data_IF_365553116071
#
_entry.id   IF_365553116071
#
_cell.length_a   1.000
_cell.length_b   1.000
_cell.length_c   1.000
_cell.angle_alpha   90.00
_cell.angle_beta   90.00
_cell.angle_gamma   90.00
#
_symmetry.space_group_name_H-M   'P 1'
#
loop_
_entity.id
_entity.type
_entity.pdbx_description
1 polymer ?
#
# COMPACT_ATOMS: atom_id res chain seq x y z
N UNK A 1 37.13 17.39 6.74
CA UNK A 1 38.20 16.80 6.67
C UNK A 1 38.14 15.87 7.69
N UNK A 2 37.73 14.60 7.42
CA UNK A 2 39.09 13.60 6.73
C UNK A 2 38.30 12.72 6.38
N UNK A 3 38.73 12.23 4.61
CA UNK A 3 38.45 11.24 3.99
C UNK A 3 39.28 9.92 3.97
N UNK A 4 39.50 8.77 4.20
CA UNK A 4 39.95 7.66 3.60
C UNK A 4 39.03 6.47 2.89
N UNK A 5 39.49 6.55 1.84
CA UNK A 5 39.73 5.32 0.43
C UNK A 5 40.16 4.38 1.08
N UNK A 6 39.51 3.25 0.57
CA UNK A 6 39.65 2.02 0.41
C UNK A 6 39.36 1.30 -0.67
N UNK A 7 40.00 1.29 -1.82
CA UNK A 7 39.75 0.23 -3.36
C UNK A 7 40.54 -1.02 -2.92
N UNK A 8 40.02 -1.95 -3.14
CA UNK A 8 40.16 -3.40 -3.35
C UNK A 8 39.66 -4.13 -4.73
N UNK A 9 40.99 -3.97 -4.88
CA UNK A 9 40.81 -4.84 -6.81
C UNK A 9 40.97 -6.42 -6.76
N UNK A 10 40.51 -7.17 -7.55
CA UNK A 10 40.64 -8.28 -8.75
C UNK A 10 40.17 -9.56 -8.01
N UNK A 11 39.50 -10.12 -9.34
CA UNK A 11 39.86 -11.73 -9.89
C UNK A 11 38.43 -12.16 -9.08
N UNK A 12 37.58 -12.88 -10.45
CA UNK A 12 38.70 -13.41 -11.96
C UNK A 12 38.86 -14.72 -11.90
N UNK A 13 38.08 -15.48 -12.13
CA UNK A 13 37.74 -17.02 -12.61
C UNK A 13 36.67 -17.15 -13.41
N UNK A 14 36.74 -18.02 -14.39
CA UNK A 14 36.17 -18.48 -15.31
C UNK A 14 36.25 -20.17 -15.46
N UNK A 15 35.56 -21.14 -15.17
CA UNK A 15 35.83 -22.27 -15.11
C UNK A 15 34.46 -22.79 -16.22
N UNK A 16 35.24 -23.07 -17.43
CA UNK A 16 33.82 -23.93 -17.72
C UNK A 16 34.30 -25.33 -17.94
N UNK A 17 32.79 -25.86 -17.76
CA UNK A 17 33.01 -27.14 -17.65
C UNK A 17 31.27 -27.97 -18.52
N UNK A 18 31.98 -28.43 -19.68
CA UNK A 18 30.80 -29.43 -20.09
C UNK A 18 31.02 -30.80 -20.65
N UNK A 19 30.06 -31.36 -20.49
CA UNK A 19 29.92 -32.96 -20.71
C UNK A 19 27.92 -32.95 -20.70
N UNK A 20 27.78 -33.95 -21.25
CA UNK A 20 27.91 -34.84 -22.87
C UNK A 20 26.32 -34.92 -22.99
N UNK A 21 26.02 -35.40 -23.83
CA UNK A 21 25.02 -35.57 -24.87
C UNK A 21 24.45 -36.80 -24.51
N UNK A 22 23.36 -37.53 -24.20
CA UNK A 22 22.33 -38.94 -24.73
C UNK A 22 20.94 -38.39 -25.28
N UNK A 23 20.88 -38.86 -25.94
CA UNK A 23 19.74 -39.27 -27.39
C UNK A 23 18.55 -39.78 -26.25
N UNK A 24 17.44 -39.07 -26.82
CA UNK A 24 16.12 -39.56 -26.86
C UNK A 24 15.24 -40.91 -27.47
N UNK A 25 14.42 -41.53 -27.59
CA UNK A 25 13.02 -41.15 -27.84
C UNK A 25 12.11 -41.14 -27.12
N UNK A 26 11.04 -40.27 -26.84
CA UNK A 26 9.65 -40.16 -28.10
C UNK A 26 8.49 -41.37 -27.02
N UNK A 27 7.74 -40.92 -26.75
CA UNK A 27 6.03 -41.28 -26.71
C UNK A 27 5.44 -39.91 -26.10
N UNK A 28 4.43 -39.92 -26.53
CA UNK A 28 3.66 -38.61 -27.12
C UNK A 28 2.24 -39.34 -26.19
N UNK A 29 2.29 -38.61 -24.86
CA UNK A 29 0.87 -38.34 -24.42
C UNK A 29 1.02 -37.30 -23.56
N UNK A 30 -0.12 -35.80 -24.22
CA UNK A 30 -0.41 -34.60 -23.54
C UNK A 30 -1.52 -34.78 -22.78
N UNK A 31 -1.19 -34.70 -21.61
CA UNK A 31 -1.87 -33.16 -20.71
C UNK A 31 -1.22 -32.10 -20.14
N UNK A 32 -0.55 -31.60 -20.79
CA UNK A 32 0.08 -30.17 -19.70
C UNK A 32 -1.47 -29.39 -19.22
N UNK A 33 -0.99 -29.67 -17.84
CA UNK A 33 -1.98 -28.90 -17.02
C UNK A 33 -0.90 -27.83 -16.40
N UNK A 34 -0.80 -27.39 -16.90
CA UNK A 34 0.55 -26.15 -16.30
C UNK A 34 -0.82 -25.12 -15.59
N UNK A 35 -0.29 -25.57 -14.12
CA UNK A 35 -0.85 -24.80 -12.87
C UNK A 35 -0.01 -23.89 -13.17
N UNK A 36 -0.31 -22.79 -14.03
CA UNK A 36 0.23 -21.11 -14.02
C UNK A 36 0.07 -20.66 -12.44
N UNK A 37 1.25 -20.85 -11.61
CA UNK A 37 1.40 -19.89 -10.44
C UNK A 37 1.12 -18.86 -11.15
N UNK A 38 0.22 -17.71 -11.40
CA UNK A 38 0.37 -16.53 -11.27
C UNK A 38 0.89 -15.79 -10.03
N UNK A 39 2.20 -15.41 -10.39
CA UNK A 39 3.03 -14.93 -9.57
C UNK A 39 2.80 -13.76 -9.44
N UNK A 40 1.80 -13.03 -8.35
CA UNK A 40 1.56 -12.13 -7.92
C UNK A 40 2.49 -11.04 -7.98
N UNK A 41 2.41 -10.15 -8.48
CA UNK A 41 3.98 -9.32 -8.37
C UNK A 41 4.17 -9.05 -7.01
N UNK A 42 5.68 -9.64 -6.87
CA UNK A 42 6.32 -9.15 -6.35
C UNK A 42 6.78 -7.92 -5.78
N UNK A 43 5.59 -6.99 -5.06
CA UNK A 43 5.62 -5.53 -5.12
C UNK A 43 6.61 -5.48 -4.16
N UNK A 44 7.54 -5.03 -4.43
CA UNK A 44 9.36 -4.83 -3.94
C UNK A 44 8.92 -3.44 -2.61
N UNK A 45 9.68 -4.20 -1.28
CA UNK A 45 8.82 -3.11 -0.66
C UNK A 45 9.03 -1.55 -0.48
N UNK A 46 7.88 -0.73 -0.55
CA UNK A 46 7.96 0.78 -0.97
C UNK A 46 8.52 1.03 0.42
N UNK A 47 9.94 0.90 1.05
CA UNK A 47 10.21 1.94 1.85
C UNK A 47 9.64 3.10 2.15
N UNK A 48 9.19 4.13 3.16
CA UNK A 48 8.43 5.03 3.30
C UNK A 48 8.57 6.13 2.67
N UNK A 49 7.96 6.18 1.78
CA UNK A 49 7.59 7.88 0.83
C UNK A 49 6.82 8.79 1.53
N UNK A 50 7.19 9.61 2.18
CA UNK A 50 6.20 10.75 2.62
C UNK A 50 5.03 10.90 1.32
N UNK A 51 4.02 10.71 1.35
CA UNK A 51 3.30 11.22 0.00
C UNK A 51 2.82 12.37 0.03
N UNK A 52 3.37 13.27 -0.73
CA UNK A 52 2.93 14.56 -0.93
C UNK A 52 1.10 14.75 -0.86
N UNK A 53 0.80 15.43 -0.01
CA UNK A 53 -0.50 16.03 -0.10
C UNK A 53 -1.35 15.92 -1.08
N UNK A 54 -0.54 16.91 -2.01
CA UNK A 54 -1.35 17.26 -3.62
C UNK A 54 -1.04 16.13 -4.80
N UNK A 55 -0.79 14.40 -4.28
CA UNK A 55 -0.89 13.46 -5.42
C UNK A 55 -1.98 12.85 -4.82
N UNK A 56 -2.82 12.89 -3.94
CA UNK A 56 -3.44 11.58 -3.06
C UNK A 56 -4.60 11.40 -3.69
N UNK A 57 -5.01 10.21 -4.11
CA UNK A 57 -6.33 10.14 -4.50
C UNK A 57 -7.62 10.75 -4.09
N UNK A 58 -8.58 10.61 -5.75
CA UNK A 58 -10.16 11.37 -4.38
C UNK A 58 -10.14 9.92 -3.91
N UNK A 59 -11.32 10.67 -2.78
CA UNK A 59 -12.37 9.35 -2.10
C UNK A 59 -13.58 8.99 -3.07
N UNK A 60 -13.60 7.83 -3.52
CA UNK A 60 -14.45 7.19 -4.44
C UNK A 60 -15.24 6.06 -3.39
N UNK A 61 -16.60 6.13 -3.23
CA UNK A 61 -17.45 5.13 -3.18
C UNK A 61 -17.09 3.48 -3.55
N UNK A 62 -16.58 2.28 -2.63
CA UNK A 62 -16.30 1.58 -3.36
C UNK A 62 -15.00 1.29 -3.31
N UNK A 63 -14.54 1.93 -2.77
CA UNK A 63 -12.47 2.00 -3.10
C UNK A 63 -11.96 1.94 -1.70
N UNK A 64 -10.88 1.24 -1.92
CA UNK A 64 -9.83 0.59 -0.54
C UNK A 64 -8.61 0.98 -0.40
N UNK A 65 -8.40 1.52 0.70
CA UNK A 65 -6.29 1.35 0.31
C UNK A 65 -5.84 -0.26 0.17
N UNK A 66 -4.66 -0.19 0.09
CA UNK A 66 -3.56 -1.56 0.77
C UNK A 66 -4.62 -1.46 2.34
N UNK A 67 -3.80 -2.74 2.37
CA UNK A 67 -3.92 -3.02 4.28
C UNK A 67 -2.37 -2.29 4.45
N UNK A 68 -2.45 -1.31 5.85
CA UNK A 68 -0.78 -1.14 6.37
C UNK A 68 -0.90 -1.61 7.70
N UNK A 69 0.40 -1.83 7.11
CA UNK A 69 1.45 -2.15 8.41
C UNK A 69 1.53 -0.95 9.65
N UNK A 70 1.96 -1.13 10.56
CA UNK A 70 2.60 -0.10 11.64
C UNK A 70 3.24 0.50 11.31
N UNK A 71 3.11 2.10 11.48
CA UNK A 71 3.42 3.44 10.98
C UNK A 71 3.03 3.43 9.32
N UNK A 72 2.81 2.86 8.75
CA UNK A 72 1.96 3.00 7.43
C UNK A 72 0.99 3.70 7.00
N UNK A 73 1.04 4.46 6.18
CA UNK A 73 0.04 5.46 5.55
C UNK A 73 -0.41 5.68 4.41
N UNK A 74 -2.17 6.11 4.50
CA UNK A 74 -2.55 6.22 3.22
C UNK A 74 -2.99 7.50 2.83
N UNK A 75 -3.24 8.56 1.86
CA UNK A 75 -4.20 9.52 1.83
C UNK A 75 -4.84 9.53 0.90
N UNK A 76 -6.54 10.29 1.57
CA UNK A 76 -7.71 10.45 0.13
C UNK A 76 -7.59 11.98 0.09
N UNK A 77 -8.13 12.87 -0.80
CA UNK A 77 -8.34 14.26 -1.30
C UNK A 77 -9.92 13.95 -0.93
N UNK A 78 -10.74 15.34 -0.46
CA UNK A 78 -12.33 14.92 -0.50
C UNK A 78 -12.95 15.96 -0.65
N UNK A 79 -12.97 16.17 -2.03
CA UNK A 79 -13.27 17.42 -2.77
C UNK A 79 -14.86 18.10 -3.31
N UNK A 80 -15.45 16.28 -3.06
CA UNK A 80 -17.22 16.44 -3.30
C UNK A 80 -17.53 16.47 -1.72
N UNK A 81 -18.62 17.38 -1.75
CA UNK A 81 -19.44 17.91 -0.55
C UNK A 81 -20.55 16.65 -0.43
N UNK A 82 -20.11 15.73 1.04
CA UNK A 82 -21.41 14.74 1.21
C UNK A 82 -20.74 13.99 2.71
N UNK A 83 -21.46 12.70 2.67
CA UNK A 83 -20.99 11.80 3.57
C UNK A 83 -20.40 10.53 3.05
N UNK A 84 -19.28 10.63 3.94
CA UNK A 84 -18.34 9.35 3.36
C UNK A 84 -18.06 8.34 4.67
N UNK A 85 -19.14 7.15 4.22
CA UNK A 85 -18.84 6.02 5.63
C UNK A 85 -17.54 5.13 5.17
N UNK A 86 -16.67 5.10 6.01
CA UNK A 86 -15.27 4.77 6.12
C UNK A 86 -16.02 3.07 7.38
N UNK A 87 -15.06 2.01 6.67
CA UNK A 87 -14.81 0.99 7.58
C UNK A 87 -13.46 0.38 7.18
N UNK A 88 -13.17 -0.87 8.28
CA UNK A 88 -11.70 -1.60 7.86
C UNK A 88 -12.36 -3.07 7.25
N UNK A 89 -11.75 -3.38 6.31
CA UNK A 89 -12.81 -4.55 5.58
C UNK A 89 -12.33 -5.69 6.32
N UNK A 90 -11.22 -5.94 6.83
CA UNK A 90 -10.94 -7.04 7.74
C UNK A 90 -11.78 -7.54 9.55
N UNK A 91 -11.87 -6.25 9.68
CA UNK A 91 -13.02 -5.87 10.96
C UNK A 91 -14.07 -4.98 10.13
N UNK A 92 -15.10 -5.05 9.74
CA UNK A 92 -16.27 -4.13 9.61
C UNK A 92 -16.64 -3.85 10.29
N UNK A 93 -16.72 -3.53 12.30
CA UNK A 93 -17.23 -2.72 12.87
C UNK A 93 -16.67 -1.75 13.47
N UNK A 94 -15.38 -1.79 12.86
CA UNK A 94 -14.42 -0.29 12.96
C UNK A 94 -14.77 0.62 11.80
N UNK A 95 -15.78 1.69 12.17
CA UNK A 95 -15.91 2.57 11.17
C UNK A 95 -15.75 3.63 11.36
N UNK A 96 -16.11 4.88 10.43
CA UNK A 96 -15.99 6.16 11.06
C UNK A 96 -16.39 7.06 9.83
N UNK A 97 -17.24 8.27 10.07
CA UNK A 97 -17.57 8.98 8.72
C UNK A 97 -17.01 9.99 8.16
N UNK A 98 -16.90 10.51 7.09
CA UNK A 98 -15.99 11.67 7.15
C UNK A 98 -17.05 12.33 6.09
N UNK A 99 -17.30 13.74 6.58
CA UNK A 99 -18.33 14.84 6.54
C UNK A 99 -17.80 16.05 5.14
N UNK A 100 -17.95 16.14 4.00
CA UNK A 100 -17.28 17.69 3.92
C UNK A 100 -18.46 18.16 3.47
N UNK A 101 -18.22 19.38 3.82
CA UNK A 101 -19.29 20.77 3.68
C UNK A 101 -18.93 22.10 3.91
N UNK A 102 -19.18 22.80 3.36
CA UNK A 102 -18.61 24.41 3.08
C UNK A 102 -18.06 24.78 4.31
N UNK A 103 -17.14 25.59 4.63
CA UNK A 103 -17.26 26.66 5.96
C UNK A 103 -17.11 25.26 6.81
N UNK A 104 -16.66 23.99 6.89
CA UNK A 104 -15.83 23.10 8.03
C UNK A 104 -14.63 24.25 8.60
N UNK A 105 -14.30 23.68 9.63
CA UNK A 105 -13.36 23.89 10.35
C UNK A 105 -11.92 23.43 9.97
N UNK A 106 -12.07 21.81 9.63
CA UNK A 106 -11.38 21.70 9.39
C UNK A 106 -10.74 21.78 7.18
N UNK A 107 -9.71 22.27 7.25
CA UNK A 107 -9.62 22.59 5.53
C UNK A 107 -7.79 22.30 5.60
N UNK A 108 -7.84 22.13 4.23
CA UNK A 108 -6.25 21.86 3.54
C UNK A 108 -5.54 20.41 3.88
N UNK A 109 -5.52 20.20 5.63
CA UNK A 109 -5.25 18.41 5.30
C UNK A 109 -5.24 18.23 6.90
N UNK A 110 -5.73 17.04 7.26
CA UNK A 110 -6.03 16.35 8.54
C UNK A 110 -5.42 14.82 8.08
N UNK A 111 -5.04 14.66 9.96
CA UNK A 111 -4.39 13.46 10.15
C UNK A 111 -5.31 12.65 11.26
N UNK A 112 -5.67 11.54 10.89
CA UNK A 112 -6.32 10.38 11.85
C UNK A 112 -5.45 9.17 12.05
N UNK A 113 -5.40 8.77 13.09
CA UNK A 113 -4.56 7.13 13.77
C UNK A 113 -5.57 6.16 13.35
N UNK A 114 -4.91 5.28 13.03
CA UNK A 114 -5.64 4.13 13.47
C UNK A 114 -5.05 3.29 14.65
N UNK A 115 -5.68 3.28 15.34
CA UNK A 115 -5.38 2.49 16.81
C UNK A 115 -5.85 2.26 18.01
N UNK A 116 -5.69 1.40 18.79
CA UNK A 116 -6.19 0.35 19.73
C UNK A 116 -8.05 -0.19 18.86
N UNK A 117 -7.33 -1.07 17.68
CA UNK A 117 -8.50 -1.38 16.78
C UNK A 117 -9.80 -0.39 16.56
N UNK A 118 -9.72 0.68 16.41
CA UNK A 118 -10.49 2.04 16.03
C UNK A 118 -9.91 3.22 14.73
N UNK A 119 -10.70 3.37 14.44
CA UNK A 119 -10.22 5.02 14.07
C UNK A 119 -10.56 6.15 14.88
N UNK A 120 -9.40 6.87 15.15
CA UNK A 120 -9.18 7.75 16.36
C UNK A 120 -10.78 8.17 16.38
N UNK A 121 -10.79 9.24 15.70
CA UNK A 121 -11.92 9.97 15.22
C UNK A 121 -12.89 8.94 14.97
N UNK A 122 -14.47 9.00 15.42
CA UNK A 122 -15.38 8.24 14.49
C UNK A 122 -16.36 8.98 13.31
N UNK A 123 -15.88 10.37 13.55
CA UNK A 123 -16.71 11.54 12.73
C UNK A 123 -15.80 12.65 12.73
N UNK A 124 -14.99 13.08 11.51
CA UNK A 124 -14.78 14.16 10.94
C UNK A 124 -15.41 15.14 10.55
N UNK A 125 -15.30 16.22 9.91
CA UNK A 125 -16.24 17.15 8.93
C UNK A 125 -14.95 18.09 8.79
N UNK A 126 -14.70 18.27 7.28
CA UNK A 126 -13.92 19.05 7.15
C UNK A 126 -14.24 19.46 5.72
N UNK A 127 -13.69 20.32 4.96
CA UNK A 127 -13.66 21.52 3.77
C UNK A 127 -13.76 20.84 2.25
N UNK A 128 -14.38 21.07 1.62
CA UNK A 128 -13.85 20.50 -0.10
C UNK A 128 -12.87 20.54 -0.55
N UNK A 129 -11.86 19.62 -0.87
CA UNK A 129 -10.39 19.79 -1.08
C UNK A 129 -9.81 19.39 0.12
N UNK A 130 -10.10 19.04 1.48
CA UNK A 130 -8.90 18.89 2.51
C UNK A 130 -8.79 17.01 2.12
N UNK A 131 -7.32 16.95 2.52
CA UNK A 131 -6.57 15.75 2.06
C UNK A 131 -7.27 15.16 3.30
N UNK A 132 -6.90 13.94 4.16
CA UNK A 132 -7.07 13.33 5.05
C UNK A 132 -6.10 12.14 4.67
N UNK A 133 -4.95 12.47 5.88
CA UNK A 133 -4.04 11.13 5.64
C UNK A 133 -4.68 9.95 6.94
N UNK A 134 -4.17 8.85 6.97
CA UNK A 134 -4.49 7.79 8.37
C UNK A 134 -3.16 6.98 8.58
N UNK A 135 -2.75 6.87 9.17
CA UNK A 135 -1.77 6.04 9.66
C UNK A 135 -2.00 5.10 10.30
N UNK A 136 -1.38 3.87 10.35
CA UNK A 136 -1.54 2.55 11.33
C UNK A 136 -1.13 2.62 12.80
N UNK A 137 -1.28 2.72 13.46
CA UNK A 137 -0.29 2.71 15.10
C UNK A 137 -0.46 1.21 15.51
N UNK A 138 -1.15 0.54 15.18
CA UNK A 138 -1.41 -1.01 15.69
C UNK A 138 -0.41 -1.89 14.93
N UNK A 139 0.19 -3.08 15.91
CA UNK A 139 0.34 -3.64 15.54
C UNK A 139 -0.33 -4.94 14.50
N UNK A 140 -1.29 -4.73 14.27
CA UNK A 140 -2.20 -5.57 13.29
C UNK A 140 -2.74 -4.74 12.26
N UNK A 141 -2.79 -4.96 10.67
CA UNK A 141 -2.27 -4.40 9.81
C UNK A 141 -4.07 -3.87 9.89
N UNK A 142 -4.14 -2.80 8.85
CA UNK A 142 -5.53 -2.39 8.93
C UNK A 142 -6.05 -1.56 7.53
N UNK A 143 -6.78 -1.14 7.29
CA UNK A 143 -7.24 -0.40 5.73
C UNK A 143 -8.02 0.83 5.97
N UNK A 144 -8.51 1.60 4.86
CA UNK A 144 -9.75 2.42 4.84
C UNK A 144 -10.41 2.03 3.76
N UNK A 145 -11.75 1.45 3.83
CA UNK A 145 -12.36 1.30 2.77
C UNK A 145 -13.59 2.16 2.82
N UNK A 146 -14.44 2.46 1.43
CA UNK A 146 -15.09 3.54 1.77
C UNK A 146 -16.52 2.73 0.80
N UNK A 147 -17.86 2.99 1.85
CA UNK A 147 -18.86 2.09 1.29
C UNK A 147 -19.32 2.01 0.20
#
# INVERSE_FOLDING_TARGET
MNKRSGVFLIGGLLLTGAYGTETQPAEDDMIAVEQEMEEGPDVEGQTGNEANAQDAPEANSGEASPLLAKGETTSYVFSDPGEFPIHCQPHPKMQMIVTVEEGAANSGEAAIDIADFKFADKTITVEPGTVITWTNQDDVEHNVTFD
#
